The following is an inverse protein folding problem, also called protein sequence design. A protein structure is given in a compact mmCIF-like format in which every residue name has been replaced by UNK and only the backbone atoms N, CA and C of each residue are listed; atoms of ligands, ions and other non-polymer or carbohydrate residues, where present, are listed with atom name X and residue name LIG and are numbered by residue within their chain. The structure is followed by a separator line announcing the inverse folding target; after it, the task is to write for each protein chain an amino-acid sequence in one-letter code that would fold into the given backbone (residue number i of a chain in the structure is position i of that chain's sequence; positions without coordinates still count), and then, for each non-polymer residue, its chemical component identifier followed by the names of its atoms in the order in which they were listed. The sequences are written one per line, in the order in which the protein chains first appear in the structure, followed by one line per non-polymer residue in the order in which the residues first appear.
data_IF_930358037801
#
_entry.id   IF_930358037801
#
_cell.length_a   1.000
_cell.length_b   1.000
_cell.length_c   1.000
_cell.angle_alpha   90.00
_cell.angle_beta   90.00
_cell.angle_gamma   90.00
#
_symmetry.space_group_name_H-M   'P 1'
#
loop_
_entity.id
_entity.type
_entity.pdbx_description
1 polymer ?
#
# COMPACT_ATOMS: atom_id res chain seq x y z
N UNK A 1 -62.52 -16.42 18.23
CA UNK A 1 -62.01 -15.19 18.41
C UNK A 1 -60.23 -15.35 19.32
N UNK A 2 -59.83 -16.64 18.31
CA UNK A 2 -58.35 -16.51 18.60
C UNK A 2 -57.61 -17.58 17.87
N UNK A 3 -57.92 -17.26 16.21
CA UNK A 3 -57.13 -18.12 15.24
C UNK A 3 -56.15 -16.64 14.43
N UNK A 4 -56.12 -15.58 14.74
CA UNK A 4 -55.80 -14.83 14.11
C UNK A 4 -54.31 -14.26 15.02
N UNK A 5 -53.83 -14.76 16.28
CA UNK A 5 -52.57 -14.32 16.37
C UNK A 5 -51.70 -15.48 16.14
N UNK A 6 -52.13 -16.57 16.18
CA UNK A 6 -51.27 -18.01 15.33
C UNK A 6 -50.32 -17.30 14.20
N UNK A 7 -50.82 -16.30 13.78
CA UNK A 7 -50.29 -15.78 12.35
C UNK A 7 -49.26 -15.24 11.93
N UNK A 8 -49.04 -14.32 12.89
CA UNK A 8 -47.88 -13.19 13.17
C UNK A 8 -46.68 -14.14 13.55
N UNK A 9 -46.99 -15.01 14.15
CA UNK A 9 -45.75 -15.73 14.17
C UNK A 9 -45.25 -16.45 13.45
N UNK A 10 -45.28 -16.61 12.09
CA UNK A 10 -44.76 -17.27 10.74
C UNK A 10 -42.86 -16.94 10.39
N UNK A 11 -42.68 -16.07 11.36
CA UNK A 11 -41.53 -14.80 11.02
C UNK A 11 -41.06 -14.65 12.45
N UNK A 12 -40.61 -15.58 13.48
CA UNK A 12 -40.63 -15.25 14.29
C UNK A 12 -39.09 -14.33 14.73
N UNK A 13 -38.84 -13.70 15.82
CA UNK A 13 -37.94 -12.63 15.70
C UNK A 13 -36.67 -12.93 15.78
N UNK A 14 -35.59 -12.23 15.44
CA UNK A 14 -34.40 -12.33 15.56
C UNK A 14 -33.80 -13.15 16.55
N UNK A 15 -34.20 -12.65 17.43
CA UNK A 15 -34.17 -13.14 18.99
C UNK A 15 -34.41 -14.17 19.17
N UNK A 16 -35.83 -14.91 19.10
CA UNK A 16 -35.94 -16.18 18.65
C UNK A 16 -35.42 -17.24 17.77
N UNK A 17 -34.85 -16.67 16.67
CA UNK A 17 -34.03 -17.71 15.68
C UNK A 17 -32.54 -17.76 16.16
N UNK A 18 -31.97 -16.79 17.60
CA UNK A 18 -30.61 -17.05 17.59
C UNK A 18 -30.72 -17.82 18.97
N UNK A 19 -32.19 -17.58 19.95
CA UNK A 19 -32.32 -18.73 20.87
C UNK A 19 -32.35 -19.98 20.44
N UNK A 20 -32.92 -20.66 19.33
CA UNK A 20 -33.30 -21.94 18.59
C UNK A 20 -32.10 -22.06 18.06
N UNK A 21 -31.32 -21.43 17.34
CA UNK A 21 -30.04 -22.15 17.26
C UNK A 21 -29.10 -22.23 18.27
N UNK A 22 -28.89 -21.27 19.32
CA UNK A 22 -27.95 -21.94 20.38
C UNK A 22 -28.77 -23.51 21.12
N UNK A 23 -29.91 -23.24 21.63
CA UNK A 23 -31.00 -24.52 22.26
C UNK A 23 -30.54 -25.66 20.95
N UNK A 24 -30.67 -25.59 19.95
CA UNK A 24 -30.05 -27.08 19.21
C UNK A 24 -28.65 -27.45 18.71
N UNK A 25 -27.75 -26.33 19.34
CA UNK A 25 -26.51 -27.18 20.00
C UNK A 25 -26.04 -27.17 21.32
N UNK A 26 -27.08 -26.70 22.14
CA UNK A 26 -27.21 -27.43 23.28
C UNK A 26 -26.48 -26.39 24.76
N UNK A 27 -25.98 -25.37 23.98
CA UNK A 27 -25.33 -24.29 24.77
C UNK A 27 -26.17 -23.44 25.55
N UNK A 28 -25.73 -22.91 26.80
CA UNK A 28 -25.90 -22.24 27.83
C UNK A 28 -25.91 -20.77 27.34
N UNK A 29 -26.70 -20.05 27.51
CA UNK A 29 -26.44 -18.44 27.15
C UNK A 29 -24.91 -18.24 27.97
N UNK A 30 -24.77 -18.45 28.66
CA UNK A 30 -23.65 -18.22 29.51
C UNK A 30 -22.54 -19.52 28.78
N UNK A 31 -22.66 -19.89 27.78
CA UNK A 31 -21.24 -20.50 26.90
C UNK A 31 -21.56 -19.50 25.51
N UNK A 32 -22.43 -18.94 25.34
CA UNK A 32 -22.67 -17.65 24.16
C UNK A 32 -21.68 -16.90 24.79
N UNK A 33 -22.45 -16.20 26.44
CA UNK A 33 -21.18 -15.02 26.68
C UNK A 33 -19.70 -15.43 26.38
N UNK A 34 -19.09 -16.44 27.12
CA UNK A 34 -18.22 -17.20 26.80
C UNK A 34 -17.51 -16.61 25.54
N UNK A 35 -18.23 -17.45 24.46
CA UNK A 35 -17.44 -17.00 23.29
C UNK A 35 -17.52 -15.95 22.42
N UNK A 36 -18.47 -15.02 22.98
CA UNK A 36 -18.64 -13.78 21.88
C UNK A 36 -18.16 -12.76 23.11
N UNK A 37 -18.00 -12.65 24.04
CA UNK A 37 -17.72 -11.77 25.40
C UNK A 37 -18.58 -10.92 25.66
N UNK A 38 -20.07 -10.98 24.94
CA UNK A 38 -21.04 -10.10 25.16
C UNK A 38 -21.61 -10.36 26.66
N UNK A 39 -22.14 -9.76 27.51
CA UNK A 39 -22.48 -9.80 28.63
C UNK A 39 -23.79 -10.54 28.77
N UNK A 40 -23.72 -11.99 29.80
CA UNK A 40 -25.29 -12.65 29.46
C UNK A 40 -26.32 -12.17 29.34
N UNK A 41 -26.29 -10.68 30.39
CA UNK A 41 -27.84 -9.54 29.72
C UNK A 41 -28.15 -9.34 28.71
N UNK A 42 -27.28 -8.73 27.99
CA UNK A 42 -27.70 -8.35 26.64
C UNK A 42 -27.68 -9.32 25.68
N UNK A 43 -27.19 -10.39 25.98
CA UNK A 43 -27.92 -11.72 25.25
C UNK A 43 -29.64 -12.26 25.40
N UNK A 44 -29.60 -12.25 26.70
CA UNK A 44 -31.00 -12.28 26.97
C UNK A 44 -32.08 -11.57 26.66
N UNK A 45 -31.57 -9.74 26.35
CA UNK A 45 -32.42 -8.82 26.50
C UNK A 45 -32.54 -9.13 24.62
N UNK A 46 -31.51 -9.45 23.89
CA UNK A 46 -31.59 -10.35 22.44
C UNK A 46 -32.36 -11.35 22.16
N UNK A 47 -32.79 -12.53 23.02
CA UNK A 47 -33.52 -13.26 22.69
C UNK A 47 -34.78 -12.89 23.44
N UNK A 48 -35.11 -12.19 23.98
CA UNK A 48 -36.48 -11.77 24.28
C UNK A 48 -36.44 -10.46 23.08
N UNK A 49 -36.60 -10.03 22.39
CA UNK A 49 -36.38 -8.99 21.60
C UNK A 49 -36.51 -7.41 22.22
N UNK A 50 -35.63 -7.38 22.96
CA UNK A 50 -36.21 -6.15 24.87
C UNK A 50 -35.07 -5.11 24.02
N UNK A 51 -34.95 -4.42 23.23
CA UNK A 51 -34.15 -3.79 22.26
C UNK A 51 -33.60 -2.42 23.24
N UNK A 52 -34.24 -2.01 24.53
CA UNK A 52 -34.10 -0.81 25.26
C UNK A 52 -33.32 -1.36 26.40
N UNK A 53 -32.82 -2.22 26.74
CA UNK A 53 -32.27 -2.70 27.59
C UNK A 53 -30.50 -2.73 26.78
N UNK A 54 -30.24 -2.91 25.73
CA UNK A 54 -29.32 -2.49 24.98
C UNK A 54 -28.57 -1.20 25.09
N UNK A 55 -26.96 -1.40 25.03
CA UNK A 55 -26.49 -0.46 25.02
C UNK A 55 -27.09 0.72 23.84
N UNK A 56 -27.13 0.37 23.06
CA UNK A 56 -27.90 1.30 21.55
C UNK A 56 -27.86 0.51 20.03
N UNK A 57 -28.46 0.67 19.26
CA UNK A 57 -28.36 0.14 17.76
C UNK A 57 -27.45 -0.36 17.36
N UNK A 58 -26.13 0.08 17.43
CA UNK A 58 -24.74 -0.27 16.56
C UNK A 58 -24.00 -1.13 17.24
N UNK A 59 -24.53 -1.15 19.03
CA UNK A 59 -23.68 -2.65 19.63
C UNK A 59 -25.03 -4.04 19.34
N UNK A 60 -26.19 -3.40 19.53
CA UNK A 60 -27.41 -4.65 19.08
C UNK A 60 -27.07 -5.12 17.91
N UNK A 61 -26.83 -4.43 16.58
CA UNK A 61 -25.76 -5.05 15.53
C UNK A 61 -24.64 -6.11 15.67
N UNK A 62 -24.14 -5.57 16.68
CA UNK A 62 -22.53 -6.60 16.75
C UNK A 62 -22.61 -7.25 17.24
N UNK A 63 -23.36 -7.77 18.40
CA UNK A 63 -23.76 -8.49 19.04
C UNK A 63 -24.58 -9.73 18.57
N UNK A 64 -25.92 -9.43 17.88
CA UNK A 64 -26.54 -10.27 17.26
C UNK A 64 -25.62 -10.96 15.74
N UNK A 65 -24.96 -10.21 15.24
CA UNK A 65 -23.24 -10.64 14.25
C UNK A 65 -22.57 -11.98 14.92
N UNK A 66 -22.27 -11.33 16.26
CA UNK A 66 -21.40 -12.12 17.06
C UNK A 66 -22.29 -13.41 17.81
N UNK A 67 -23.47 -13.43 18.10
CA UNK A 67 -24.16 -14.56 18.07
C UNK A 67 -24.49 -15.64 17.20
N UNK A 68 -24.82 -15.14 15.57
CA UNK A 68 -24.85 -15.63 15.05
C UNK A 68 -23.97 -16.51 14.78
N UNK A 69 -22.72 -15.84 14.51
CA UNK A 69 -21.50 -16.89 13.88
C UNK A 69 -21.24 -18.43 16.16
N UNK A 70 -21.34 -17.80 16.48
CA UNK A 70 -21.49 -18.45 17.97
C UNK A 70 -22.32 -20.13 17.63
N UNK A 71 -23.48 -19.50 17.01
CA UNK A 71 -24.48 -20.63 16.67
C UNK A 71 -24.31 -21.06 15.49
N UNK A 72 -23.09 -21.14 14.75
CA UNK A 72 -23.43 -21.33 13.14
C UNK A 72 -24.03 -20.95 12.20
N UNK A 73 -24.70 -19.54 12.17
CA UNK A 73 -25.66 -18.75 11.62
C UNK A 73 -25.01 -18.24 10.49
N UNK A 74 -25.72 -17.86 9.10
CA UNK A 74 -25.52 -16.57 8.55
C UNK A 74 -25.52 -15.38 9.45
N UNK A 75 -23.79 -14.30 9.33
CA UNK A 75 -24.42 -13.35 10.29
C UNK A 75 -24.81 -12.41 9.57
N UNK A 76 -24.58 -12.33 8.08
CA UNK A 76 -24.62 -11.56 7.42
C UNK A 76 -26.05 -11.03 7.18
N UNK A 77 -27.30 -12.74 7.02
CA UNK A 77 -28.42 -12.69 7.48
C UNK A 77 -29.13 -12.39 8.54
N UNK A 78 -28.26 -12.38 9.60
CA UNK A 78 -29.25 -12.28 10.92
C UNK A 78 -28.91 -10.86 11.21
N UNK A 79 -27.91 -10.17 10.79
CA UNK A 79 -27.24 -8.51 10.99
C UNK A 79 -28.37 -7.82 10.11
N UNK A 80 -29.12 -7.89 8.81
CA UNK A 80 -29.76 -7.47 8.09
C UNK A 80 -31.38 -7.63 8.79
N UNK A 81 -31.60 -8.95 9.05
CA UNK A 81 -32.49 -9.73 9.51
C UNK A 81 -33.05 -8.15 11.36
N UNK A 82 -31.94 -8.28 11.73
CA UNK A 82 -31.79 -7.62 12.89
C UNK A 82 -32.25 -5.85 13.33
N UNK A 83 -31.28 -5.59 11.72
CA UNK A 83 -31.58 -4.42 11.78
C UNK A 83 -32.89 -3.93 10.98
N UNK A 84 -33.30 -4.01 10.54
CA UNK A 84 -35.04 -4.19 9.66
C UNK A 84 -35.76 -4.38 11.14
N UNK A 85 -35.84 -5.51 11.84
CA UNK A 85 -36.56 -5.64 13.22
C UNK A 85 -35.97 -4.34 14.69
N UNK A 86 -35.18 -3.69 14.78
CA UNK A 86 -34.75 -2.45 15.09
C UNK A 86 -35.18 -1.11 14.39
N UNK A 87 -35.44 -1.31 13.60
CA UNK A 87 -35.97 -0.35 12.73
C UNK A 87 -37.69 -0.37 12.75
N UNK A 88 -38.30 -1.20 12.76
CA UNK A 88 -39.68 -1.46 12.90
C UNK A 88 -40.16 -1.21 14.30
N UNK A 89 -39.22 -1.23 15.57
CA UNK A 89 -39.25 -1.32 16.80
C UNK A 89 -38.99 0.26 17.38
N UNK A 90 -38.86 0.71 16.08
CA UNK A 90 -38.42 2.82 16.79
C UNK A 90 -37.03 2.70 17.27
N UNK A 91 -36.20 1.63 17.36
CA UNK A 91 -35.07 1.66 17.80
C UNK A 91 -33.65 1.82 16.70
N UNK A 92 -34.42 3.11 15.93
CA UNK A 92 -33.34 3.75 15.05
C UNK A 92 -32.28 4.54 15.67
N UNK A 93 -31.05 3.88 15.77
CA UNK A 93 -30.16 4.42 16.30
C UNK A 93 -29.10 5.35 14.94
N UNK A 94 -28.46 6.41 15.26
CA UNK A 94 -27.53 6.65 14.11
C UNK A 94 -27.55 6.03 13.06
N UNK A 95 -28.14 6.01 11.91
CA UNK A 95 -27.69 5.52 10.51
C UNK A 95 -26.65 6.46 10.27
N UNK A 96 -25.38 6.84 10.41
CA UNK A 96 -24.67 7.46 9.53
C UNK A 96 -25.45 7.14 7.83
N UNK A 97 -24.86 8.36 7.72
CA UNK A 97 -25.78 8.57 6.25
C UNK A 97 -25.05 7.40 5.23
N UNK A 98 -25.93 6.92 4.82
CA UNK A 98 -24.97 5.50 3.11
C UNK A 98 -23.97 6.37 3.01
N UNK A 99 -22.50 6.17 3.14
CA UNK A 99 -21.79 7.29 2.54
C UNK A 99 -21.21 5.71 1.45
N UNK A 100 -22.03 6.51 0.55
CA UNK A 100 -21.56 6.34 -1.18
C UNK A 100 -20.18 6.24 -1.28
N UNK A 101 -19.52 4.65 -0.98
CA UNK A 101 -18.16 4.87 -0.92
C UNK A 101 -18.35 4.69 -2.32
N UNK A 102 -18.56 6.13 -3.45
CA UNK A 102 -17.67 6.14 -3.89
C UNK A 102 -15.89 6.14 -4.52
N UNK A 103 -16.03 4.88 -5.17
CA UNK A 103 -14.47 4.88 -5.07
C UNK A 103 -14.26 5.76 -5.75
N UNK A 104 -12.95 6.55 -5.01
CA UNK A 104 -11.83 7.27 -5.63
C UNK A 104 -12.64 9.22 -5.40
N UNK A 105 -12.47 9.38 -4.59
CA UNK A 105 -12.50 11.28 -4.35
C UNK A 105 -10.64 11.22 -5.00
N UNK A 106 -11.18 11.80 -6.06
CA UNK A 106 -9.88 12.03 -7.22
C UNK A 106 -9.09 13.66 -6.52
N UNK A 107 -9.22 14.40 -5.46
CA UNK A 107 -8.69 15.13 -4.91
C UNK A 107 -7.22 14.55 -4.17
N UNK A 108 -7.48 13.35 -4.05
CA UNK A 108 -6.22 12.43 -3.19
C UNK A 108 -5.21 12.18 -3.89
N UNK A 109 -4.85 12.30 -5.38
CA UNK A 109 -4.05 11.87 -6.33
C UNK A 109 -3.47 13.42 -6.42
N UNK A 110 -1.76 13.05 -6.16
CA UNK A 110 -1.25 14.44 -6.89
C UNK A 110 -1.22 14.70 -7.96
N UNK A 111 -1.58 15.98 -8.27
CA UNK A 111 -1.68 16.67 -9.21
C UNK A 111 -0.93 16.26 -10.75
N UNK A 112 -1.70 16.07 -12.22
CA UNK A 112 -1.35 16.02 -13.23
C UNK A 112 -0.09 16.86 -13.66
N UNK A 113 0.20 17.80 -13.28
CA UNK A 113 1.26 18.91 -13.34
C UNK A 113 2.10 18.31 -12.76
N UNK A 114 2.20 18.27 -11.53
CA UNK A 114 3.32 17.04 -10.69
C UNK A 114 3.78 15.71 -10.88
N UNK A 115 2.87 15.07 -11.83
CA UNK A 115 3.80 14.07 -12.42
C UNK A 115 4.01 14.85 -13.40
N UNK A 116 4.27 15.08 -14.45
CA UNK A 116 4.55 15.85 -15.49
C UNK A 116 5.95 16.49 -15.46
N UNK A 117 6.13 17.14 -14.42
CA UNK A 117 6.97 18.02 -14.28
C UNK A 117 8.03 16.96 -14.08
N UNK A 118 7.85 16.44 -12.77
CA UNK A 118 8.91 14.66 -11.84
C UNK A 118 9.45 14.28 -13.03
N UNK A 119 8.43 13.24 -13.88
CA UNK A 119 8.43 12.85 -15.22
C UNK A 119 10.03 13.44 -16.55
N UNK A 120 9.41 14.85 -16.73
CA UNK A 120 10.27 15.82 -17.55
C UNK A 120 11.89 16.19 -16.49
N UNK A 121 11.46 16.32 -15.50
CA UNK A 121 12.96 16.48 -14.69
C UNK A 121 13.78 15.22 -14.61
N UNK A 122 13.13 14.19 -14.18
CA UNK A 122 13.79 12.69 -14.81
C UNK A 122 14.83 12.96 -16.26
N UNK A 123 13.88 13.09 -17.03
CA UNK A 123 14.50 12.76 -18.60
C UNK A 123 15.28 13.82 -18.94
N UNK A 124 15.20 15.10 -18.25
CA UNK A 124 16.45 16.00 -18.78
C UNK A 124 17.61 16.18 -17.75
N UNK A 125 17.41 15.16 -16.83
CA UNK A 125 18.44 14.70 -15.55
C UNK A 125 19.18 13.07 -16.35
N UNK A 126 18.68 12.42 -17.05
CA UNK A 126 19.28 11.52 -17.74
C UNK A 126 19.62 11.52 -18.84
N UNK A 127 19.12 12.42 -19.46
CA UNK A 127 19.79 12.78 -21.02
C UNK A 127 21.27 13.69 -20.39
N UNK A 128 21.25 14.60 -19.56
CA UNK A 128 22.34 14.84 -19.10
C UNK A 128 23.41 14.21 -18.67
N UNK A 129 23.20 12.82 -18.02
CA UNK A 129 23.77 11.85 -17.65
C UNK A 129 24.86 11.59 -18.41
N UNK A 130 23.66 10.68 -19.80
CA UNK A 130 23.97 10.21 -21.15
C UNK A 130 25.30 10.81 -21.71
N UNK A 131 24.96 12.06 -21.82
CA UNK A 131 26.17 13.03 -22.71
C UNK A 131 26.80 13.34 -21.62
N UNK A 132 27.12 13.60 -20.77
CA UNK A 132 28.29 13.21 -19.69
C UNK A 132 28.99 12.24 -19.78
N UNK A 133 28.32 11.16 -19.50
CA UNK A 133 28.92 9.86 -19.43
C UNK A 133 29.57 9.70 -21.35
N UNK A 134 28.93 9.63 -22.22
CA UNK A 134 29.45 10.18 -23.46
C UNK A 134 30.68 10.63 -23.94
N UNK A 135 31.17 11.96 -23.35
CA UNK A 135 32.06 12.42 -22.78
C UNK A 135 33.32 11.86 -23.05
N UNK A 136 33.00 11.64 -20.97
CA UNK A 136 34.03 11.18 -20.03
C UNK A 136 34.39 9.51 -21.03
N UNK A 137 33.40 8.75 -21.57
CA UNK A 137 34.34 7.22 -21.50
C UNK A 137 34.95 7.30 -23.21
N UNK A 138 34.44 8.61 -24.51
CA UNK A 138 34.97 8.66 -25.37
C UNK A 138 36.50 9.47 -25.62
N UNK A 139 37.18 9.78 -24.32
CA UNK A 139 38.19 10.51 -24.22
C UNK A 139 38.94 9.32 -23.49
N UNK A 140 38.83 8.22 -23.93
CA UNK A 140 39.72 7.28 -23.12
C UNK A 140 40.23 6.40 -24.58
N UNK A 141 41.35 7.45 -24.94
CA UNK A 141 42.61 7.04 -25.96
C UNK A 141 43.98 6.39 -25.20
N UNK A 142 44.02 4.95 -26.32
CA UNK A 142 44.74 4.34 -26.27
C UNK A 142 46.37 5.16 -25.65
N UNK A 143 46.74 4.51 -24.44
CA UNK A 143 48.15 4.95 -24.12
C UNK A 143 48.97 3.91 -25.03
N UNK A 144 49.92 4.62 -26.07
CA UNK A 144 50.92 3.54 -26.37
C UNK A 144 52.19 5.25 -27.41
N UNK A 145 52.70 5.08 -26.51
CA UNK A 145 53.97 5.95 -26.96
C UNK A 145 54.98 4.96 -27.21
N UNK A 146 55.80 5.06 -28.86
CA UNK A 146 56.93 4.76 -28.94
C UNK A 146 57.96 5.95 -28.97
N UNK A 147 58.83 5.80 -28.01
CA UNK A 147 60.12 6.90 -27.94
C UNK A 147 60.89 7.05 -28.79
N UNK A 148 60.92 8.35 -29.63
CA UNK A 148 62.58 8.80 -30.16
C UNK A 148 62.12 9.81 -30.25
N UNK A 149 63.53 9.70 -29.41
CA UNK A 149 63.85 11.54 -29.18
C UNK A 149 65.14 11.61 -29.78
N UNK A 150 65.20 12.45 -31.26
CA UNK A 150 66.03 12.48 -31.44
C UNK A 150 67.40 12.91 -31.10
N UNK A 151 68.35 12.32 -30.41
CA UNK A 151 69.73 13.31 -29.36
C UNK A 151 70.21 14.38 -30.49
N UNK A 152 69.97 15.84 -29.45
CA UNK A 152 70.44 16.82 -29.95
C UNK A 152 71.68 17.51 -28.90
N UNK A 153 73.33 16.92 -30.00
CA UNK A 153 74.04 17.02 -28.96
C UNK A 153 74.54 18.65 -29.68
N UNK A 154 74.66 19.39 -28.42
CA UNK A 154 74.63 20.65 -28.97
C UNK A 154 76.46 20.55 -28.71
N UNK A 155 77.22 21.41 -29.62
CA UNK A 155 78.28 20.97 -29.83
C UNK A 155 79.39 22.02 -28.50
N UNK A 156 79.72 21.27 -27.70
CA UNK A 156 80.56 22.35 -26.63
C UNK A 156 82.15 22.38 -27.57
N UNK A 157 82.44 23.63 -27.24
CA UNK A 157 83.69 23.85 -28.02
C UNK A 157 84.91 23.10 -27.00
N UNK A 158 85.91 22.52 -28.05
CA UNK A 158 87.19 22.57 -27.34
C UNK A 158 88.48 22.75 -28.01
N UNK A 159 89.48 23.43 -27.12
CA UNK A 159 90.28 24.55 -27.23
C UNK A 159 91.18 23.95 -27.99
N UNK A 160 92.57 24.85 -28.37
CA UNK A 160 93.04 25.13 -29.65
C UNK A 160 94.43 24.00 -29.57
N UNK A 161 94.66 23.38 -31.03
CA UNK A 161 95.88 22.24 -31.18
C UNK A 161 96.78 23.01 -32.54
N UNK A 162 97.76 23.43 -31.74
CA UNK A 162 99.18 24.36 -32.35
C UNK A 162 99.18 23.90 -33.87
N UNK A 163 99.90 24.74 -34.20
CA UNK A 163 99.96 24.61 -35.73
C UNK A 163 101.64 23.73 -36.32
N UNK A 164 101.91 23.67 -37.97
CA UNK A 164 102.76 22.78 -38.85
C UNK A 164 102.48 21.61 -38.79
N UNK A 165 103.34 21.19 -40.44
CA UNK A 165 103.45 21.85 -41.29
C UNK A 165 103.05 21.19 -42.72
N UNK A 166 102.97 21.80 -43.77
CA UNK A 166 103.44 20.88 -45.06
C UNK A 166 103.88 19.96 -46.08
N UNK A 167 102.44 19.94 -46.79
CA UNK A 167 102.81 19.13 -48.34
C UNK A 167 101.93 19.65 -49.43
N UNK A 168 102.09 20.46 -50.26
CA UNK A 168 102.22 20.33 -51.15
C UNK A 168 101.18 19.58 -52.27
N UNK A 169 100.41 20.26 -53.41
CA UNK A 169 100.47 20.25 -54.64
C UNK A 169 99.35 19.25 -55.25
N UNK A 170 98.53 20.01 -55.88
CA UNK A 170 98.42 19.47 -57.64
C UNK A 170 97.05 19.91 -57.89
N UNK A 171 96.49 20.97 -58.35
CA UNK A 171 96.67 21.56 -59.73
C UNK A 171 95.65 20.68 -60.80
N UNK A 172 94.54 20.48 -61.25
CA UNK A 172 93.70 21.33 -62.29
C UNK A 172 94.27 20.21 -63.47
N UNK A 173 93.27 19.52 -63.69
CA UNK A 173 92.54 19.41 -64.99
C UNK A 173 91.45 18.10 -65.40
#
# INVERSE_FOLDING_TARGET
MDLLASVDEEHGSVGSQLKAGRERLGLSLSDIAAKTRVPTRHLESIEQSNFDALPGQTYTLGFARSYANAVEMDAATISEAMRLELARSGHEGYQPPAQNYEPADPARVPSKTLAWTSAAIAAVALAAYFIFRSLTLTNAAPADKPVTSPISVKPAATAPIAPLPANSANSAQ
#
